data_IF_730957266773
#
_entry.id   IF_730957266773
#
_cell.length_a   1.000
_cell.length_b   1.000
_cell.length_c   1.000
_cell.angle_alpha   90.00
_cell.angle_beta   90.00
_cell.angle_gamma   90.00
#
_symmetry.space_group_name_H-M   'P 1'
#
loop_
_entity.id
_entity.type
_entity.pdbx_description
1 polymer ?
#
# COMPACT_ATOMS: atom_id res chain seq x y z
N UNK A 1 9.38 -10.76 -9.76
CA UNK A 1 7.60 -11.12 -9.28
C UNK A 1 7.05 -10.03 -9.46
N UNK A 2 6.01 -10.31 -10.13
CA UNK A 2 4.79 -9.72 -11.09
C UNK A 2 3.94 -8.62 -10.08
N UNK A 3 3.86 -7.26 -10.73
CA UNK A 3 3.37 -6.20 -9.85
C UNK A 3 2.14 -6.77 -9.95
N UNK A 4 0.69 -7.27 -10.52
CA UNK A 4 0.21 -8.05 -10.24
C UNK A 4 -0.14 -9.02 -8.74
N UNK A 5 0.84 -9.64 -8.67
CA UNK A 5 0.56 -10.40 -7.36
C UNK A 5 0.70 -9.44 -6.07
N UNK A 6 1.69 -8.22 -6.91
CA UNK A 6 2.44 -7.55 -5.39
C UNK A 6 0.79 -6.41 -5.21
N UNK A 7 -0.24 -5.86 -5.89
CA UNK A 7 -1.18 -5.68 -5.70
C UNK A 7 -2.33 -6.12 -5.07
N UNK A 8 -2.41 -7.55 -5.89
CA UNK A 8 -3.17 -8.50 -5.05
C UNK A 8 -2.76 -8.34 -3.14
N UNK A 9 -1.27 -8.63 -3.14
CA UNK A 9 -0.84 -8.76 -1.84
C UNK A 9 -1.23 -7.50 -0.54
N UNK A 10 -1.06 -6.50 -1.33
CA UNK A 10 -1.21 -5.10 -1.11
C UNK A 10 -2.74 -5.13 -0.79
N UNK A 11 -3.86 -5.68 -1.41
CA UNK A 11 -5.04 -5.65 -1.46
C UNK A 11 -5.42 -6.07 -0.11
N UNK A 12 -4.99 -7.64 -0.24
CA UNK A 12 -5.10 -8.43 1.10
C UNK A 12 -5.23 -7.95 2.33
N UNK A 13 -3.61 -6.69 2.17
CA UNK A 13 -3.66 -6.06 3.72
C UNK A 13 -4.37 -4.83 3.79
N UNK A 14 -5.25 -4.13 2.92
CA UNK A 14 -6.26 -3.07 2.86
C UNK A 14 -7.38 -4.21 3.23
N UNK A 15 -7.74 -5.15 3.02
CA UNK A 15 -9.00 -5.90 3.74
C UNK A 15 -8.97 -6.19 4.76
N UNK A 16 -7.78 -6.02 5.62
CA UNK A 16 -7.62 -6.66 7.44
C UNK A 16 -7.38 -4.94 7.74
N UNK A 17 -6.83 -4.43 7.34
CA UNK A 17 -7.20 -2.89 8.02
C UNK A 17 -8.66 -2.35 8.00
N UNK A 18 -9.16 -2.43 7.04
CA UNK A 18 -10.78 -1.98 6.49
C UNK A 18 -11.42 -2.01 7.80
N UNK A 19 -11.37 -3.70 7.98
CA UNK A 19 -12.23 -4.10 9.73
C UNK A 19 -11.87 -2.32 10.94
N UNK A 20 -11.10 -1.82 10.78
CA UNK A 20 -10.83 -1.60 11.52
C UNK A 20 -11.59 -0.16 11.65
N UNK A 21 -12.06 0.59 13.08
CA UNK A 21 -12.86 1.53 13.17
C UNK A 21 -12.68 2.68 12.85
N UNK A 22 -11.16 3.08 13.20
CA UNK A 22 -10.55 4.09 13.17
C UNK A 22 -9.94 4.24 11.73
N UNK A 23 -9.92 5.02 10.71
CA UNK A 23 -9.73 5.12 9.37
C UNK A 23 -7.90 5.74 9.14
N UNK A 24 -7.73 6.53 10.07
CA UNK A 24 -6.32 7.38 10.40
C UNK A 24 -5.61 5.89 10.69
N UNK A 25 -6.07 5.32 11.43
CA UNK A 25 -5.58 4.36 12.21
C UNK A 25 -4.83 2.52 11.06
N UNK A 26 -5.90 2.52 10.85
CA UNK A 26 -5.73 1.71 9.34
C UNK A 26 -4.75 2.10 8.46
N UNK A 27 -5.14 3.58 7.91
CA UNK A 27 -4.02 4.30 6.71
C UNK A 27 -2.48 4.07 7.45
N UNK A 28 -2.70 4.24 8.45
CA UNK A 28 -0.97 4.01 8.56
C UNK A 28 -1.04 2.75 8.94
N UNK A 29 -1.35 2.05 9.46
CA UNK A 29 -0.93 0.75 9.51
C UNK A 29 -0.63 -0.02 8.37
N UNK A 30 -1.35 0.05 7.07
CA UNK A 30 -1.37 -0.21 5.85
C UNK A 30 -0.05 -0.06 5.53
N UNK A 31 0.33 1.48 5.44
CA UNK A 31 1.72 2.00 5.55
C UNK A 31 2.88 1.06 5.76
N UNK A 32 2.82 1.18 7.40
CA UNK A 32 4.28 0.65 8.33
C UNK A 32 3.72 -1.24 8.17
N UNK A 33 2.83 -1.91 7.21
CA UNK A 33 3.41 -3.04 7.29
C UNK A 33 4.02 -3.03 5.83
N UNK A 34 3.47 -2.98 5.44
CA UNK A 34 4.04 -2.29 3.67
C UNK A 34 5.59 -2.26 4.04
N UNK A 35 5.41 -1.35 4.58
CA UNK A 35 7.07 -0.46 4.88
C UNK A 35 7.77 -1.85 5.15
N UNK A 36 7.35 -2.44 6.50
CA UNK A 36 7.92 -3.11 7.59
C UNK A 36 8.26 -4.91 6.93
N UNK A 37 7.66 -5.00 6.24
CA UNK A 37 7.51 -6.61 5.42
C UNK A 37 7.82 -6.60 4.55
N UNK A 38 8.00 -5.76 3.59
CA UNK A 38 8.47 -6.07 2.12
C UNK A 38 9.77 -4.57 1.83
N UNK A 39 10.53 -5.52 0.40
CA UNK A 39 11.77 -4.98 0.44
C UNK A 39 11.57 -3.92 -0.32
N UNK A 40 12.11 -2.70 -0.55
CA UNK A 40 12.77 -1.50 -0.78
C UNK A 40 12.21 -1.53 -2.53
N UNK A 41 12.94 -2.35 -3.29
CA UNK A 41 12.54 -2.77 -4.34
C UNK A 41 10.67 -3.02 -4.63
N UNK A 42 9.82 -3.84 -3.83
CA UNK A 42 8.84 -4.42 -4.11
C UNK A 42 8.27 -3.09 -4.01
N UNK A 43 8.27 -2.08 -3.08
CA UNK A 43 7.47 -0.68 -2.85
C UNK A 43 7.65 0.11 -3.71
N UNK A 44 8.95 -0.05 -4.23
CA UNK A 44 9.20 1.52 -5.82
C UNK A 44 8.26 0.53 -7.02
N UNK A 45 8.17 -0.73 -7.19
CA UNK A 45 7.38 -0.99 -8.48
C UNK A 45 5.86 -1.00 -7.71
N UNK A 46 5.42 -1.07 -6.52
CA UNK A 46 3.97 -0.91 -6.79
C UNK A 46 3.76 0.81 -6.49
N UNK A 47 4.78 1.58 -5.86
CA UNK A 47 4.36 2.74 -6.63
C UNK A 47 4.48 2.94 -7.88
N UNK A 48 5.56 2.77 -8.80
CA UNK A 48 5.42 2.51 -10.00
C UNK A 48 3.82 2.25 -10.52
N UNK A 49 3.68 1.22 -10.24
CA UNK A 49 2.14 0.74 -10.87
C UNK A 49 0.86 1.20 -10.29
N UNK A 50 1.61 2.50 -9.23
CA UNK A 50 -0.22 3.38 -8.77
C UNK A 50 0.35 4.54 -9.93
N UNK A 51 1.24 5.20 -10.21
CA UNK A 51 1.36 6.26 -11.12
C UNK A 51 1.44 5.65 -12.55
N UNK A 52 1.17 4.08 -12.82
CA UNK A 52 0.72 3.71 -14.28
C UNK A 52 -0.57 3.51 -14.66
N UNK A 53 -1.21 3.81 -13.86
CA UNK A 53 -2.58 3.24 -13.90
C UNK A 53 -3.20 1.91 -14.12
N UNK A 54 -2.08 1.37 -14.07
CA UNK A 54 -2.49 -0.13 -14.09
C UNK A 54 -3.21 -0.27 -12.28
N UNK A 55 -2.88 0.81 -11.52
CA UNK A 55 -4.07 0.62 -9.94
C UNK A 55 -5.62 0.77 -10.24
N UNK A 56 -5.75 0.67 -11.09
CA UNK A 56 -7.12 0.16 -11.54
C UNK A 56 -7.77 -1.35 -10.82
N UNK A 57 -6.46 -1.85 -10.71
CA UNK A 57 -6.73 -3.13 -9.63
C UNK A 57 -6.72 -3.02 -7.76
N UNK A 58 -5.69 -1.78 -7.62
CA UNK A 58 -5.73 -1.62 -6.16
C UNK A 58 -7.15 -0.87 -5.48
N UNK A 59 -7.35 -1.69 -3.99
CA UNK A 59 -8.02 -1.14 -3.48
C UNK A 59 -7.67 0.20 -2.84
N UNK A 60 -8.81 1.37 -2.59
CA UNK A 60 -8.87 2.64 -2.33
C UNK A 60 -8.38 2.96 -1.05
N UNK A 61 -8.18 2.17 -0.03
CA UNK A 61 -7.54 2.47 1.08
C UNK A 61 -6.34 1.68 0.94
N UNK A 62 -5.66 1.26 0.45
CA UNK A 62 -4.41 1.46 0.24
C UNK A 62 -3.70 2.39 -0.99
N UNK A 63 -4.71 2.36 -1.75
CA UNK A 63 -4.21 3.65 -2.97
C UNK A 63 -3.71 4.70 -1.73
N UNK A 64 -5.00 5.32 -0.76
CA UNK A 64 -4.58 6.48 -0.07
C UNK A 64 -3.76 6.28 1.15
N UNK A 65 -3.35 4.83 1.58
CA UNK A 65 -2.29 4.89 2.73
C UNK A 65 -0.93 4.91 1.97
N UNK A 66 -0.82 4.66 0.92
CA UNK A 66 0.54 4.75 0.21
C UNK A 66 0.66 6.17 -0.33
N UNK A 67 -0.44 7.11 -0.62
CA UNK A 67 -0.52 8.38 -1.24
C UNK A 67 0.16 9.33 -0.32
N UNK A 68 -0.42 8.24 1.29
CA UNK A 68 -0.45 9.67 2.17
C UNK A 68 1.34 9.47 2.70
N UNK A 69 1.11 8.46 2.64
CA UNK A 69 2.85 8.42 2.97
C UNK A 69 4.19 7.81 2.58
N UNK A 70 3.64 8.92 0.92
CA UNK A 70 4.24 8.65 -0.17
C UNK A 70 6.02 9.60 0.25
N UNK A 71 6.02 10.11 0.82
CA UNK A 71 6.80 11.24 1.39
C UNK A 71 7.06 10.75 2.34
N UNK A 72 7.09 10.05 2.82
CA UNK A 72 7.46 9.77 4.89
C UNK A 72 8.84 9.83 4.80
N UNK A 73 9.93 10.59 4.60
CA UNK A 73 11.42 10.00 4.60
C UNK A 73 11.53 9.45 6.57
N UNK A 74 11.68 8.45 6.15
CA UNK A 74 12.17 7.67 7.64
C UNK A 74 13.03 8.26 8.54
N UNK A 75 12.07 9.01 9.74
CA UNK A 75 13.01 9.43 10.14
C UNK A 75 13.81 8.60 11.15
#
# INVERSE_FOLDING_TARGET
>A
MDTANLIRMANRIGDFFAAMPEREEALHGIAEHIRKFWEPRMRRELLAAMDADEAGALQDIVREALATHRDAPTA
#
